data_IF_698177390542
#
_entry.id   IF_698177390542
#
_cell.length_a   1.000
_cell.length_b   1.000
_cell.length_c   1.000
_cell.angle_alpha   90.00
_cell.angle_beta   90.00
_cell.angle_gamma   90.00
#
_symmetry.space_group_name_H-M   'P 1'
#
loop_
_entity.id
_entity.type
_entity.pdbx_description
1 polymer ?
#
# COMPACT_ATOMS: atom_id res chain seq x y z
N UNK A 1 5.32 1.06 -17.75
CA UNK A 1 5.21 -0.08 -16.46
C UNK A 1 6.74 -0.76 -16.21
N UNK A 2 7.36 -1.87 -17.01
CA UNK A 2 8.82 -2.32 -16.86
C UNK A 2 9.45 -1.41 -16.47
N UNK A 3 9.62 -0.67 -17.47
CA UNK A 3 11.07 0.61 -17.34
C UNK A 3 10.92 1.29 -16.11
N UNK A 4 9.80 1.81 -15.47
CA UNK A 4 9.41 2.32 -14.67
C UNK A 4 9.51 1.62 -12.47
N UNK A 5 9.13 0.30 -13.20
CA UNK A 5 9.58 -0.57 -12.00
C UNK A 5 10.90 -0.65 -12.04
N UNK A 6 11.79 -0.93 -12.77
CA UNK A 6 13.24 -1.20 -12.93
C UNK A 6 13.94 0.04 -12.46
N UNK A 7 13.30 1.16 -12.68
CA UNK A 7 14.04 2.51 -11.80
C UNK A 7 13.78 2.56 -10.37
N UNK A 8 12.51 2.22 -10.14
CA UNK A 8 12.19 1.93 -8.39
C UNK A 8 13.38 0.94 -8.22
N UNK A 9 13.20 -0.17 -8.37
CA UNK A 9 14.44 -1.55 -7.95
C UNK A 9 15.61 -1.23 -7.83
N UNK A 10 15.88 -0.30 -8.49
CA UNK A 10 17.68 0.66 -8.33
C UNK A 10 17.68 1.59 -7.41
N UNK A 11 16.72 1.96 -7.11
CA UNK A 11 16.69 3.27 -5.95
C UNK A 11 16.09 5.10 -7.28
N UNK A 12 16.15 4.85 -8.25
CA UNK A 12 16.27 5.86 -9.18
C UNK A 12 14.69 6.68 -8.79
N UNK A 13 14.62 7.04 -7.81
CA UNK A 13 13.20 8.01 -7.14
C UNK A 13 12.75 8.42 -8.03
N UNK A 14 14.07 9.74 -8.43
CA UNK A 14 13.41 11.14 -9.04
C UNK A 14 13.26 10.88 -10.50
N UNK A 15 13.38 10.01 -11.81
CA UNK A 15 12.88 9.44 -12.73
C UNK A 15 11.82 8.53 -12.67
N UNK A 16 12.02 7.63 -12.00
CA UNK A 16 10.50 6.92 -11.55
C UNK A 16 9.38 7.68 -11.37
N UNK A 17 9.24 8.77 -10.58
CA UNK A 17 8.37 10.15 -10.32
C UNK A 17 8.05 10.64 -12.10
N UNK A 18 8.92 11.04 -12.54
CA UNK A 18 8.08 11.19 -14.06
C UNK A 18 7.94 10.81 -14.88
N UNK A 19 8.42 9.33 -14.68
CA UNK A 19 8.14 8.70 -16.18
C UNK A 19 6.87 8.08 -15.22
N UNK A 20 5.82 8.14 -13.71
CA UNK A 20 4.79 7.34 -13.80
C UNK A 20 4.08 8.98 -14.03
N UNK A 21 4.44 10.17 -13.77
CA UNK A 21 3.49 11.38 -14.01
C UNK A 21 2.99 11.33 -15.06
N UNK A 22 3.57 10.98 -16.41
CA UNK A 22 3.84 10.64 -17.75
C UNK A 22 3.04 10.07 -18.36
N UNK A 23 3.22 8.72 -17.01
CA UNK A 23 2.64 7.23 -17.62
C UNK A 23 0.80 7.62 -17.55
N UNK A 24 0.62 8.03 -16.23
CA UNK A 24 -0.55 8.23 -15.45
C UNK A 24 -1.32 9.72 -16.36
N UNK A 25 -0.84 10.60 -16.80
CA UNK A 25 -1.31 11.10 -18.05
C UNK A 25 -1.92 10.62 -19.46
N UNK A 26 -1.30 9.81 -19.49
CA UNK A 26 -1.41 9.17 -20.82
C UNK A 26 -2.62 8.12 -20.57
N UNK A 27 -2.83 7.52 -19.49
CA UNK A 27 -3.45 5.98 -19.20
C UNK A 27 -4.24 6.21 -17.45
N UNK A 28 -4.53 7.62 -17.44
CA UNK A 28 -5.03 7.44 -16.20
C UNK A 28 -6.47 6.58 -15.68
N UNK A 29 -6.58 5.23 -16.28
CA UNK A 29 -7.81 4.19 -15.86
C UNK A 29 -6.98 3.34 -15.85
N UNK A 30 -5.88 2.78 -16.39
CA UNK A 30 -5.17 1.56 -16.07
C UNK A 30 -4.62 1.43 -14.56
N UNK A 31 -5.81 0.48 -14.04
CA UNK A 31 -5.66 0.28 -12.09
C UNK A 31 -3.91 -0.12 -11.53
N UNK A 32 -3.14 -0.94 -12.68
CA UNK A 32 -1.72 -1.68 -12.10
C UNK A 32 -1.25 -0.26 -12.33
N UNK A 33 -1.56 0.66 -13.20
CA UNK A 33 -0.64 1.80 -12.99
C UNK A 33 -0.82 2.70 -11.79
N UNK A 34 -2.25 2.89 -11.50
CA UNK A 34 -2.63 3.51 -10.58
C UNK A 34 -2.24 2.99 -9.19
N UNK A 35 -2.07 1.76 -8.88
CA UNK A 35 -1.59 0.90 -7.82
C UNK A 35 -0.65 1.33 -7.00
N UNK A 36 0.57 1.09 -8.33
CA UNK A 36 2.12 1.10 -7.86
C UNK A 36 2.47 2.64 -7.75
N UNK A 37 1.84 3.55 -8.58
CA UNK A 37 2.29 5.30 -8.72
C UNK A 37 1.23 5.20 -7.23
N UNK A 38 0.56 5.08 -6.81
CA UNK A 38 -0.01 6.09 -5.78
C UNK A 38 0.55 5.14 -4.73
N UNK A 39 1.25 3.85 -4.01
CA UNK A 39 2.01 3.30 -3.64
C UNK A 39 3.80 3.81 -3.09
N UNK A 40 3.98 3.93 -4.84
CA UNK A 40 5.22 4.95 -4.54
C UNK A 40 5.55 5.95 -3.87
N UNK A 41 4.36 6.85 -3.91
CA UNK A 41 4.01 8.43 -3.83
C UNK A 41 3.85 8.54 -2.13
N UNK A 42 3.12 7.33 -1.78
CA UNK A 42 3.14 6.85 -0.56
C UNK A 42 4.20 6.60 0.26
N UNK A 43 5.45 5.68 -0.26
CA UNK A 43 6.80 4.93 0.38
C UNK A 43 7.56 6.54 0.16
N UNK A 44 7.76 7.53 -1.03
CA UNK A 44 8.04 8.62 -0.99
C UNK A 44 8.14 9.67 0.19
N UNK A 45 6.77 9.91 0.68
CA UNK A 45 6.34 10.69 1.61
C UNK A 45 6.72 10.01 3.38
N UNK A 46 6.54 8.87 3.23
CA UNK A 46 6.63 7.97 4.53
C UNK A 46 8.62 7.45 5.16
N UNK A 47 9.09 7.35 3.64
CA UNK A 47 10.57 6.91 4.08
C UNK A 47 11.34 8.52 3.55
N UNK A 48 11.16 9.58 3.43
CA UNK A 48 11.32 10.84 3.13
C UNK A 48 12.80 10.54 3.28
N UNK A 49 12.54 10.78 5.04
CA UNK A 49 13.99 11.10 5.57
C UNK A 49 14.83 9.65 6.01
N UNK A 50 14.85 8.44 5.92
CA UNK A 50 15.42 7.85 5.57
C UNK A 50 16.10 7.64 4.05
N UNK A 51 15.60 7.98 3.24
CA UNK A 51 15.92 8.34 2.02
C UNK A 51 16.74 9.53 1.43
N UNK A 52 16.85 10.16 2.30
CA UNK A 52 17.56 11.97 1.87
C UNK A 52 16.58 12.45 1.23
N UNK A 53 15.61 12.54 1.13
CA UNK A 53 14.39 13.31 -0.08
C UNK A 53 13.27 14.12 0.62
N UNK A 54 13.42 14.41 1.97
CA UNK A 54 13.20 15.34 2.55
C UNK A 54 12.58 16.35 1.53
N UNK A 55 13.54 17.31 1.36
CA UNK A 55 13.70 18.79 0.49
C UNK A 55 12.65 18.48 -0.78
N UNK A 56 12.85 17.15 -1.45
CA UNK A 56 12.62 16.74 -2.83
C UNK A 56 10.76 16.75 -2.73
N UNK A 57 10.65 15.54 -1.73
CA UNK A 57 8.92 15.49 -1.39
C UNK A 57 8.41 16.59 -1.24
N UNK A 58 8.60 17.91 -0.35
CA UNK A 58 8.50 19.23 0.32
C UNK A 58 7.90 19.70 -1.84
N UNK A 59 9.28 20.48 -2.23
CA UNK A 59 9.49 21.05 -3.32
C UNK A 59 8.67 20.23 -4.43
N UNK A 60 8.42 19.22 -4.44
CA UNK A 60 7.53 18.39 -5.80
C UNK A 60 6.15 18.00 -5.20
N UNK A 61 5.55 18.69 -4.06
CA UNK A 61 4.22 18.52 -3.23
C UNK A 61 4.12 17.13 -3.50
N UNK A 62 4.62 15.83 -3.41
CA UNK A 62 4.44 14.57 -3.39
C UNK A 62 3.00 13.87 -2.29
N UNK A 63 3.51 14.71 -1.29
CA UNK A 63 1.91 14.58 -0.44
C UNK A 63 0.84 15.28 -1.01
N UNK A 64 0.90 16.01 -1.50
CA UNK A 64 -0.43 16.83 -1.69
C UNK A 64 -0.92 15.51 -3.42
N UNK A 65 0.05 15.33 -4.25
CA UNK A 65 -0.58 14.20 -5.37
C UNK A 65 -0.96 12.99 -4.64
N UNK A 66 -0.17 12.01 -3.42
CA UNK A 66 -0.58 10.91 -3.18
C UNK A 66 -2.29 11.30 -1.97
N UNK A 67 -2.72 12.42 -1.97
CA UNK A 67 -3.58 12.64 -1.50
C UNK A 67 -5.26 12.38 -2.47
N UNK A 68 -4.81 13.31 -3.81
CA UNK A 68 -5.17 13.25 -4.98
C UNK A 68 -5.51 11.88 -5.53
N UNK A 69 -4.76 11.55 -5.51
CA UNK A 69 -4.40 10.06 -6.14
C UNK A 69 -5.34 8.68 -5.29
N UNK A 70 -5.05 9.20 -4.39
CA UNK A 70 -6.10 8.27 -2.92
C UNK A 70 -7.25 8.53 -3.04
N UNK A 71 -7.95 9.67 -3.46
CA UNK A 71 -8.81 10.67 -3.66
C UNK A 71 -9.64 9.76 -4.87
N UNK A 72 -8.96 9.55 -5.86
CA UNK A 72 -9.58 8.98 -6.82
C UNK A 72 -9.94 7.20 -6.94
N UNK A 73 -8.57 6.91 -6.29
CA UNK A 73 -8.35 5.62 -5.97
C UNK A 73 -9.89 5.29 -5.43
N UNK A 74 -10.18 6.10 -4.42
CA UNK A 74 -11.17 5.51 -3.33
C UNK A 74 -12.70 6.06 -4.08
N UNK A 75 -12.50 7.01 -5.45
CA UNK A 75 -13.66 6.74 -6.13
C UNK A 75 -14.08 5.94 -7.30
N UNK A 76 -13.01 5.62 -8.12
CA UNK A 76 -13.07 4.50 -9.19
C UNK A 76 -12.79 3.06 -8.87
N UNK A 77 -12.07 2.45 -7.45
CA UNK A 77 -12.24 1.12 -7.15
C UNK A 77 -12.40 0.57 -5.85
N UNK A 78 -13.93 1.30 -5.20
CA UNK A 78 -13.93 1.02 -4.38
C UNK A 78 -15.11 -0.92 -3.78
N UNK A 79 -15.07 -1.37 -5.82
CA UNK A 79 -15.04 -2.89 -5.97
C UNK A 79 -14.38 -4.16 -6.09
N UNK A 80 -13.19 -3.11 -6.17
CA UNK A 80 -11.74 -3.83 -5.73
C UNK A 80 -11.36 -4.44 -4.83
N UNK A 81 -10.86 -5.48 -4.49
CA UNK A 81 -10.71 -6.16 -2.99
C UNK A 81 -8.90 -5.82 -2.94
N UNK A 82 -8.32 -5.29 -4.40
CA UNK A 82 -7.39 -5.02 -3.59
C UNK A 82 -6.39 -3.82 -3.71
N UNK A 83 -7.21 -2.91 -4.76
CA UNK A 83 -7.19 -1.55 -4.79
C UNK A 83 -7.76 -1.03 -2.64
N UNK A 84 -9.16 -1.66 -2.53
CA UNK A 84 -9.21 -1.32 -0.61
C UNK A 84 -8.26 -2.08 0.68
N UNK A 85 -7.74 -3.30 -0.14
CA UNK A 85 -6.46 -3.31 0.49
C UNK A 85 -5.33 -2.70 0.45
N UNK A 86 -4.80 -1.97 -0.77
CA UNK A 86 -3.45 -1.00 -0.77
C UNK A 86 -3.81 -0.12 -0.02
N UNK A 87 -5.03 1.04 -0.35
CA UNK A 87 -5.41 1.83 0.46
C UNK A 87 -5.78 1.87 1.85
N UNK A 88 -6.31 0.41 2.43
CA UNK A 88 -6.72 0.19 3.76
C UNK A 88 -5.36 0.38 4.93
N UNK A 89 -4.56 -0.39 3.84
CA UNK A 89 -3.25 -0.89 4.51
C UNK A 89 -2.30 0.38 4.54
N UNK A 90 -2.31 1.28 3.70
CA UNK A 90 -1.41 2.85 3.34
C UNK A 90 -1.73 3.84 4.56
N UNK A 91 -3.38 4.22 4.40
CA UNK A 91 -3.92 5.20 5.37
C UNK A 91 -3.82 4.66 7.05
N UNK A 92 -4.08 3.05 6.79
CA UNK A 92 -3.90 2.43 7.97
C UNK A 92 -2.51 3.02 8.71
N UNK A 93 -1.42 3.08 8.65
CA UNK A 93 -0.57 3.18 9.35
C UNK A 93 0.02 4.58 9.34
N UNK A 94 -0.64 5.67 8.17
CA UNK A 94 -0.14 6.66 8.18
C UNK A 94 -1.87 8.25 7.92
N UNK A 95 -2.89 7.84 8.69
CA UNK A 95 -3.67 8.24 8.94
C UNK A 95 -3.85 9.67 8.86
N UNK A 96 -3.18 10.61 9.43
CA UNK A 96 -3.17 12.35 9.46
C UNK A 96 -2.48 12.50 7.90
N UNK A 97 -1.72 11.74 7.02
CA UNK A 97 -1.65 12.15 5.34
C UNK A 97 -2.91 12.33 4.53
N UNK A 98 -3.84 12.12 5.31
CA UNK A 98 -4.92 11.84 4.48
C UNK A 98 -6.12 12.68 5.45
N UNK A 99 -6.25 13.36 6.34
CA UNK A 99 -6.76 13.89 7.22
C UNK A 99 -7.12 13.89 8.91
N UNK A 100 -8.11 14.14 9.42
CA UNK A 100 -8.32 13.76 10.77
C UNK A 100 -7.74 12.42 10.92
N UNK A 101 -6.97 12.16 12.09
CA UNK A 101 -5.96 10.65 12.47
C UNK A 101 -7.29 9.88 12.68
N UNK A 102 -8.47 10.10 13.60
CA UNK A 102 -9.44 9.16 14.00
C UNK A 102 -10.54 8.44 12.54
N UNK A 103 -10.99 9.85 11.85
CA UNK A 103 -11.72 9.58 11.20
C UNK A 103 -10.81 8.54 9.52
N UNK A 104 -9.83 8.38 9.42
CA UNK A 104 -8.82 8.25 8.41
C UNK A 104 -8.90 6.87 8.98
N UNK A 105 -8.32 6.66 10.04
CA UNK A 105 -7.82 5.40 10.89
C UNK A 105 -8.98 4.23 10.59
N UNK A 106 -10.51 5.18 11.29
CA UNK A 106 -11.65 4.01 11.12
C UNK A 106 -12.22 3.74 9.52
N UNK A 107 -11.51 4.59 8.60
CA UNK A 107 -12.07 4.61 7.32
C UNK A 107 -10.85 3.22 6.51
N UNK A 108 -9.54 3.33 7.37
CA UNK A 108 -8.81 2.48 6.62
C UNK A 108 -9.26 0.85 7.25
N UNK A 109 -9.63 0.88 8.02
CA UNK A 109 -9.61 -0.31 8.87
C UNK A 109 -11.43 -0.71 8.06
N UNK A 110 -12.12 0.06 7.60
CA UNK A 110 -13.60 -0.44 6.84
C UNK A 110 -13.02 -0.76 5.55
N UNK A 111 -11.70 -0.20 4.83
CA UNK A 111 -11.71 -1.01 3.76
C UNK A 111 -10.57 -2.12 3.78
N UNK A 112 -10.12 -2.44 5.07
CA UNK A 112 -9.48 -3.46 5.18
C UNK A 112 -10.47 -4.70 5.22
N UNK A 113 -11.52 -4.65 6.22
CA UNK A 113 -12.97 -5.16 6.35
C UNK A 113 -13.25 -5.55 5.20
N UNK A 114 -13.43 -4.19 3.87
CA UNK A 114 -14.06 -4.38 2.75
C UNK A 114 -13.36 -5.94 1.59
N UNK A 115 -12.23 -5.18 1.98
CA UNK A 115 -11.63 -6.59 0.63
C UNK A 115 -11.26 -7.95 1.62
N UNK A 116 -11.65 -8.17 2.56
CA UNK A 116 -11.68 -9.12 2.98
C UNK A 116 -13.15 -9.92 3.08
N UNK A 117 -14.48 -9.09 2.92
CA UNK A 117 -15.18 -9.29 3.12
C UNK A 117 -16.09 -9.90 1.54
N UNK A 118 -15.23 -8.92 -0.05
CA UNK A 118 -15.31 -9.70 -0.64
C UNK A 118 -14.50 -10.21 -1.61
N UNK A 119 -13.23 -10.71 -1.03
CA UNK A 119 -12.75 -11.83 -0.86
C UNK A 119 -11.96 -12.61 -0.02
N UNK A 120 -13.12 -13.20 0.79
CA UNK A 120 -13.13 -13.98 2.08
C UNK A 120 -12.03 -15.11 2.29
N UNK A 121 -11.63 -15.73 1.31
CA UNK A 121 -10.49 -17.00 0.27
C UNK A 121 -9.60 -16.38 0.35
N UNK A 122 -9.39 -14.77 1.07
CA UNK A 122 -7.80 -14.36 0.41
C UNK A 122 -6.98 -13.91 1.83
N UNK A 123 -6.39 -14.64 2.37
CA UNK A 123 -5.60 -15.21 2.99
C UNK A 123 -4.84 -13.64 3.55
N UNK A 124 -4.48 -13.06 2.64
CA UNK A 124 -3.25 -11.71 2.82
C UNK A 124 -4.68 -10.48 3.64
N UNK A 125 -5.73 -10.21 2.68
CA UNK A 125 -6.54 -9.48 3.02
C UNK A 125 -7.15 -9.90 4.45
N UNK A 126 -7.21 -11.20 5.03
CA UNK A 126 -7.78 -11.89 6.08
C UNK A 126 -6.78 -11.29 7.10
N UNK A 127 -5.43 -11.40 6.65
CA UNK A 127 -4.34 -10.82 8.01
C UNK A 127 -4.42 -9.59 8.30
N UNK A 128 -4.39 -8.81 6.79
CA UNK A 128 -4.48 -7.51 7.26
C UNK A 128 -5.69 -6.65 7.74
N UNK A 129 -6.92 -7.49 7.42
CA UNK A 129 -7.80 -7.17 8.32
C UNK A 129 -8.13 -7.31 9.83
N UNK A 130 -7.32 -8.43 10.65
CA UNK A 130 -7.30 -8.88 11.72
C UNK A 130 -5.80 -8.41 12.30
N UNK A 131 -5.02 -7.75 11.39
CA UNK A 131 -3.98 -6.74 12.06
C UNK A 131 -4.32 -5.17 12.54
N UNK A 132 -5.64 -4.85 11.86
CA UNK A 132 -6.19 -3.85 12.14
C UNK A 132 -7.48 -3.59 13.26
N UNK A 133 -7.63 -4.74 13.47
CA UNK A 133 -8.42 -4.61 14.78
C UNK A 133 -7.44 -5.29 15.66
N UNK A 134 -8.48 -4.46 17.23
CA UNK A 134 -7.92 -4.42 18.40
C UNK A 134 -7.58 -5.94 18.73
N UNK A 135 -6.58 -6.14 20.03
CA UNK A 135 -6.10 -7.30 20.05
C UNK A 135 -6.96 -8.41 20.56
N UNK A 136 -8.56 -8.51 20.54
CA UNK A 136 -9.80 -9.63 20.81
C UNK A 136 -9.31 -10.57 20.31
N UNK A 137 -8.44 -11.06 19.08
CA UNK A 137 -7.94 -11.84 17.87
C UNK A 137 -6.98 -12.76 17.71
N UNK A 138 -6.04 -12.09 18.49
CA UNK A 138 -4.89 -12.56 18.92
C UNK A 138 -4.34 -13.59 18.26
N UNK A 139 -5.25 -14.76 18.39
CA UNK A 139 -4.80 -16.68 17.81
C UNK A 139 -5.28 -16.46 16.49
N UNK A 140 -6.48 -15.70 16.11
CA UNK A 140 -7.05 -15.97 14.80
C UNK A 140 -5.65 -15.01 14.13
N UNK A 141 -4.82 -13.85 14.58
CA UNK A 141 -4.18 -12.68 13.77
C UNK A 141 -3.06 -13.99 13.50
N UNK A 142 -2.24 -14.31 14.23
CA UNK A 142 -1.54 -15.15 14.73
C UNK A 142 -1.29 -16.87 13.64
N UNK A 143 -2.63 -17.31 13.63
CA UNK A 143 -3.00 -18.33 12.67
C UNK A 143 -3.08 -17.75 10.88
N UNK A 144 -3.67 -16.58 11.43
CA UNK A 144 -3.59 -15.56 9.67
C UNK A 144 -2.39 -15.79 9.58
N UNK A 145 -1.21 -15.16 9.74
CA UNK A 145 0.13 -15.28 9.64
C UNK A 145 0.54 -16.19 9.14
N UNK A 146 0.47 -17.61 9.55
CA UNK A 146 0.96 -18.58 9.17
C UNK A 146 0.25 -19.13 8.07
N UNK A 147 -1.30 -18.66 7.64
CA UNK A 147 -1.78 -19.33 6.61
C UNK A 147 -1.01 -18.36 5.52
N UNK A 148 -1.27 -17.09 5.54
CA UNK A 148 -0.89 -15.94 4.40
C UNK A 148 0.70 -15.92 4.14
N UNK A 149 1.64 -16.32 4.92
CA UNK A 149 2.81 -16.61 4.60
C UNK A 149 3.57 -17.01 3.07
N UNK A 150 2.75 -18.10 2.53
CA UNK A 150 3.26 -18.69 0.88
C UNK A 150 2.66 -17.67 0.07
N UNK A 151 1.44 -17.31 0.48
CA UNK A 151 0.67 -16.29 -0.48
C UNK A 151 1.44 -15.34 -0.35
N UNK A 152 1.92 -14.53 0.54
CA UNK A 152 2.77 -13.44 0.65
C UNK A 152 3.76 -13.13 -0.43
N UNK A 153 4.53 -14.57 -0.40
CA UNK A 153 5.87 -15.30 -0.97
C UNK A 153 5.52 -14.68 -2.53
N UNK A 154 4.25 -15.79 -2.88
CA UNK A 154 4.24 -15.88 -4.51
C UNK A 154 3.42 -14.74 -5.02
N UNK A 155 2.43 -14.18 -4.49
CA UNK A 155 1.50 -13.21 -4.62
C UNK A 155 3.08 -11.71 -4.91
N UNK A 156 3.88 -11.43 -3.95
CA UNK A 156 4.96 -10.52 -3.79
C UNK A 156 6.30 -10.76 -4.84
N UNK A 157 6.52 -11.92 -5.19
CA UNK A 157 7.74 -11.90 -6.28
C UNK A 157 8.26 -11.34 -6.34
N UNK A 158 7.42 -9.87 -6.93
CA UNK A 158 8.65 -9.21 -7.76
C UNK A 158 9.52 -7.93 -6.63
N UNK A 159 10.14 -7.63 -8.05
CA UNK A 159 12.05 -6.79 -6.96
C UNK A 159 11.49 -5.79 -6.87
N UNK A 160 10.17 -5.30 -7.46
CA UNK A 160 9.80 -3.59 -7.71
C UNK A 160 9.64 -2.88 -6.03
N UNK A 161 9.55 -1.73 -5.70
CA UNK A 161 9.55 -1.30 -4.70
C UNK A 161 7.96 -1.90 -3.55
N UNK A 162 6.45 -1.63 -4.63
CA UNK A 162 4.89 -2.11 -4.05
C UNK A 162 5.56 -4.09 -3.64
N UNK A 163 6.68 -4.73 -4.27
CA UNK A 163 6.22 -6.04 -4.32
C UNK A 163 7.10 -6.38 -3.06
N UNK A 164 8.43 -5.94 -2.93
CA UNK A 164 9.06 -6.05 -1.85
C UNK A 164 8.64 -5.33 -0.69
N UNK A 165 8.81 -3.91 -0.42
CA UNK A 165 7.57 -3.88 0.65
C UNK A 165 6.59 -4.81 1.45
N UNK A 166 5.88 -5.49 0.30
CA UNK A 166 4.46 -6.19 1.48
C UNK A 166 4.71 -7.02 1.93
N UNK A 167 5.95 -7.87 0.80
CA UNK A 167 6.17 -9.31 0.69
C UNK A 167 7.23 -8.77 2.82
N UNK A 168 8.04 -7.89 2.95
CA UNK A 168 8.74 -8.01 3.97
C UNK A 168 7.65 -7.78 5.03
N UNK A 169 7.08 -6.59 4.81
CA UNK A 169 6.25 -6.44 6.30
C UNK A 169 4.67 -7.22 6.45
N UNK A 170 4.45 -8.32 5.45
CA UNK A 170 3.25 -9.13 5.59
C UNK A 170 4.10 -10.48 5.98
N UNK A 171 5.50 -10.92 5.41
CA UNK A 171 5.92 -12.63 5.72
C UNK A 171 6.58 -12.41 7.14
N UNK A 172 5.09 -12.76 7.69
CA UNK A 172 5.40 -13.49 9.24
C UNK A 172 4.97 -14.82 9.55
N UNK A 173 6.11 -15.34 8.86
CA UNK A 173 6.03 -17.01 9.23
C UNK A 173 6.23 -17.64 10.46
N UNK A 174 7.26 -16.73 11.04
CA UNK A 174 7.44 -16.91 12.60
C UNK A 174 6.56 -15.73 13.30
N UNK A 175 6.26 -16.15 14.73
CA UNK A 175 5.54 -15.27 15.83
C UNK A 175 6.80 -13.69 15.83
N UNK A 176 7.04 -13.35 15.23
CA UNK A 176 8.14 -11.99 15.13
C UNK A 176 7.62 -11.37 16.48
N UNK A 177 8.09 -11.54 17.61
CA UNK A 177 7.57 -10.80 18.43
C UNK A 177 8.91 -9.18 18.10
N UNK A 178 7.59 -8.70 18.00
CA UNK A 178 7.75 -7.33 18.35
C UNK A 178 7.41 -6.91 19.91
#
# INVERSE_FOLDING_TARGET
>A
MNAILKLEADRNYIPALEEYRKAYAENPSDYRLWRHYYFFLWYLTVEDYPLGLQDFVADQKIADELKVLGDEGIKRHRGNPDALFVLGYTIGIFPYLFGDYTEWENTAKQFLESAHVLSPEDKIYKLAYLGSIPSGAETEYLQACKTAAPEVISRFEGNDLFNSYFREVLYRAEGSNQ
#
